data_IF_648870102187
#
_entry.id   IF_648870102187
#
_cell.length_a   1.000
_cell.length_b   1.000
_cell.length_c   1.000
_cell.angle_alpha   90.00
_cell.angle_beta   90.00
_cell.angle_gamma   90.00
#
_symmetry.space_group_name_H-M   'P 1'
#
loop_
_entity.id
_entity.type
_entity.pdbx_description
1 polymer ?
#
# COMPACT_ATOMS: atom_id res chain seq x y z
N UNK A 1 8.33 -16.09 -7.80
CA UNK A 1 9.28 -15.00 -7.86
C UNK A 1 10.21 -15.28 -6.74
N UNK A 2 11.54 -14.21 -7.13
CA UNK A 2 13.06 -14.68 -6.64
C UNK A 2 12.81 -14.02 -5.25
N UNK A 3 13.42 -14.54 -4.09
CA UNK A 3 13.36 -14.47 -2.90
C UNK A 3 13.46 -12.55 -2.65
N UNK A 4 14.63 -12.09 -3.37
CA UNK A 4 15.35 -10.67 -3.33
C UNK A 4 14.19 -9.89 -4.25
N UNK A 5 13.45 -10.39 -4.93
CA UNK A 5 12.23 -9.31 -5.20
C UNK A 5 11.13 -9.38 -4.36
N UNK A 6 10.76 -10.55 -3.76
CA UNK A 6 9.88 -10.64 -2.77
C UNK A 6 10.12 -9.85 -1.20
N UNK A 7 11.49 -9.51 -0.85
CA UNK A 7 12.05 -8.66 0.02
C UNK A 7 12.12 -7.25 -0.42
N UNK A 8 12.60 -7.00 -1.36
CA UNK A 8 12.04 -5.84 -2.07
C UNK A 8 10.54 -5.34 -2.16
N UNK A 9 9.83 -6.31 -2.39
CA UNK A 9 8.27 -5.48 -2.25
C UNK A 9 7.65 -5.38 -0.86
N UNK A 10 8.37 -6.52 0.28
CA UNK A 10 8.42 -6.61 1.64
C UNK A 10 8.64 -5.07 2.00
N UNK A 11 10.02 -4.75 1.74
CA UNK A 11 10.26 -3.50 2.19
C UNK A 11 10.02 -2.08 1.74
N UNK A 12 9.15 -2.20 0.39
CA UNK A 12 8.75 -1.01 0.19
C UNK A 12 7.00 -0.89 0.76
N UNK A 13 6.56 -2.02 0.59
CA UNK A 13 5.03 -2.37 1.66
C UNK A 13 5.15 -1.81 2.63
N UNK A 14 6.16 -2.25 3.93
CA UNK A 14 6.56 -1.81 5.11
C UNK A 14 6.81 -0.11 5.41
N UNK A 15 7.55 0.14 4.51
CA UNK A 15 7.81 1.78 4.53
C UNK A 15 6.55 2.58 4.05
N UNK A 16 5.79 2.00 3.06
CA UNK A 16 4.56 2.63 2.94
C UNK A 16 3.59 2.52 3.63
N UNK A 17 3.26 2.00 4.02
CA UNK A 17 2.36 1.87 5.07
C UNK A 17 2.84 2.44 6.53
N UNK A 18 4.22 2.79 7.05
CA UNK A 18 4.47 3.72 8.07
C UNK A 18 4.34 4.86 7.23
N UNK A 19 4.45 5.66 6.10
CA UNK A 19 4.35 7.27 5.81
C UNK A 19 2.54 7.06 5.55
N UNK A 20 1.95 6.32 5.20
CA UNK A 20 0.14 6.36 5.57
C UNK A 20 0.27 6.68 6.81
N UNK A 21 0.32 5.42 7.70
CA UNK A 21 -0.35 6.07 9.53
C UNK A 21 0.39 7.12 9.79
N UNK A 22 1.67 7.43 9.49
CA UNK A 22 2.12 8.82 9.86
C UNK A 22 1.30 9.98 9.28
N UNK A 23 1.24 9.96 8.32
CA UNK A 23 0.79 11.11 7.72
C UNK A 23 -0.58 11.69 7.80
N UNK A 24 -1.39 10.72 9.09
CA UNK A 24 -2.46 11.21 9.76
C UNK A 24 -2.25 11.29 10.88
N UNK A 25 -1.41 10.86 11.61
CA UNK A 25 -1.17 10.90 13.33
C UNK A 25 -1.73 9.25 13.74
N UNK A 26 -1.84 8.13 12.71
CA UNK A 26 -2.86 7.18 12.85
C UNK A 26 -3.93 7.09 12.71
N UNK A 27 -4.40 8.34 12.85
CA UNK A 27 -6.04 8.18 12.43
C UNK A 27 -6.55 7.14 11.58
N UNK A 28 -6.04 6.99 10.44
CA UNK A 28 -6.05 6.43 9.19
C UNK A 28 -5.23 4.87 9.85
N UNK A 29 -5.25 4.31 10.86
CA UNK A 29 -4.38 2.83 11.12
C UNK A 29 -5.50 1.73 10.46
N UNK A 30 -7.02 2.22 10.20
CA UNK A 30 -7.88 1.00 9.76
C UNK A 30 -8.41 1.44 8.40
N UNK A 31 -7.69 2.32 7.39
CA UNK A 31 -7.79 2.63 6.16
C UNK A 31 -8.07 1.20 5.35
N UNK A 32 -8.60 1.29 3.94
CA UNK A 32 -8.35 0.09 3.41
C UNK A 32 -7.04 0.02 3.09
N UNK A 33 -6.54 1.36 2.53
CA UNK A 33 -5.05 0.96 2.09
C UNK A 33 -3.91 0.19 3.03
N UNK A 34 -4.23 0.82 4.41
CA UNK A 34 -3.70 -0.12 5.49
C UNK A 34 -3.86 -1.03 5.45
N UNK A 35 -5.12 -1.98 5.32
CA UNK A 35 -5.56 -3.31 5.26
C UNK A 35 -5.03 -3.98 4.31
N UNK A 36 -5.30 -3.80 2.85
CA UNK A 36 -4.74 -4.08 2.03
C UNK A 36 -3.52 -4.08 1.56
N UNK A 37 -2.60 -3.17 2.32
CA UNK A 37 -1.13 -3.31 2.74
C UNK A 37 -0.22 -4.46 3.49
N UNK A 38 -1.47 -5.17 4.43
CA UNK A 38 -0.64 -5.38 5.67
C UNK A 38 -1.18 -7.02 5.05
N UNK A 39 -2.63 -7.17 4.36
CA UNK A 39 -2.68 -8.31 4.12
C UNK A 39 -1.76 -8.76 2.84
N UNK A 40 -1.24 -8.01 1.74
CA UNK A 40 -0.21 -8.23 1.21
C UNK A 40 1.37 -8.31 1.38
N UNK A 41 1.24 -8.05 2.56
CA UNK A 41 3.01 -8.23 3.62
C UNK A 41 2.54 -9.70 3.87
N UNK A 42 1.39 -10.10 4.94
CA UNK A 42 1.06 -11.37 5.30
C UNK A 42 1.19 -12.44 4.45
N UNK A 43 0.66 -12.47 2.93
CA UNK A 43 0.60 -13.05 1.60
C UNK A 43 2.07 -13.37 1.34
N UNK A 44 2.69 -12.39 1.68
CA UNK A 44 4.27 -12.35 1.16
C UNK A 44 5.31 -13.00 1.79
N UNK A 45 5.13 -13.08 2.97
CA UNK A 45 5.38 -13.67 4.52
C UNK A 45 5.02 -14.95 4.70
N UNK A 46 4.06 -15.67 4.44
CA UNK A 46 3.26 -16.97 5.23
C UNK A 46 3.32 -17.41 3.67
N UNK A 47 3.80 -17.44 2.71
CA UNK A 47 2.80 -18.17 1.16
C UNK A 47 4.41 -18.64 0.75
N UNK A 48 4.55 -19.99 0.57
CA UNK A 48 5.52 -20.40 -0.05
C UNK A 48 6.40 -19.60 -1.47
N UNK A 49 7.39 -19.33 -1.10
CA UNK A 49 8.03 -17.73 -2.55
C UNK A 49 7.73 -18.81 -3.61
N UNK A 50 7.19 -20.13 -4.07
CA UNK A 50 7.45 -20.76 -5.10
C UNK A 50 6.38 -20.67 -6.06
N UNK A 51 4.99 -20.44 -5.16
CA UNK A 51 3.52 -20.81 -5.24
C UNK A 51 3.37 -18.80 -5.49
N UNK A 52 3.98 -17.71 -5.04
CA UNK A 52 4.22 -16.53 -5.24
C UNK A 52 4.28 -15.85 -6.65
N UNK A 53 3.52 -15.94 -7.51
CA UNK A 53 3.39 -14.93 -8.42
C UNK A 53 3.16 -13.56 -8.71
N UNK A 54 4.20 -13.01 -9.40
CA UNK A 54 4.38 -11.74 -10.13
C UNK A 54 2.81 -10.93 -10.74
N UNK A 55 1.94 -11.71 -11.33
CA UNK A 55 0.74 -11.79 -11.70
C UNK A 55 -0.46 -10.78 -10.24
N UNK A 56 -0.34 -11.51 -9.35
CA UNK A 56 -1.22 -11.28 -8.22
C UNK A 56 -0.66 -10.13 -7.50
N UNK A 57 1.15 -10.31 -7.32
CA UNK A 57 1.78 -9.34 -6.72
C UNK A 57 1.26 -7.31 -7.27
N UNK A 58 1.53 -7.54 -8.32
CA UNK A 58 1.47 -6.19 -9.03
C UNK A 58 0.32 -6.12 -9.34
N UNK A 59 -1.16 -6.90 -9.35
CA UNK A 59 -2.18 -6.42 -9.34
C UNK A 59 -2.84 -6.34 -8.24
N UNK A 60 -1.94 -6.48 -7.19
CA UNK A 60 -2.39 -5.45 -5.57
C UNK A 60 -1.66 -4.57 -5.50
N UNK A 61 -0.50 -4.62 -5.77
CA UNK A 61 -0.16 -3.01 -6.13
C UNK A 61 -0.67 -1.76 -7.23
N UNK A 62 -1.07 -2.30 -8.14
CA UNK A 62 -1.91 -1.42 -8.77
C UNK A 62 -3.56 -0.96 -7.96
N UNK A 63 -3.97 -2.15 -7.38
CA UNK A 63 -4.72 -1.42 -6.52
C UNK A 63 -4.68 -0.59 -5.37
N UNK A 64 -3.50 -0.45 -4.81
CA UNK A 64 -3.02 -0.10 -3.51
C UNK A 64 -2.52 1.34 -4.17
N UNK A 65 -2.11 1.59 -5.06
CA UNK A 65 -1.95 3.05 -5.84
C UNK A 65 -2.89 3.96 -6.47
N UNK A 66 -3.78 3.20 -6.74
CA UNK A 66 -5.17 3.63 -7.11
C UNK A 66 -5.90 4.06 -5.91
N UNK A 67 -6.06 3.54 -5.03
CA UNK A 67 -6.60 4.08 -3.64
C UNK A 67 -6.17 5.16 -3.32
N UNK A 68 -4.62 5.58 -2.94
CA UNK A 68 -3.49 6.21 -2.82
C UNK A 68 -3.79 7.42 -3.03
N UNK A 69 -3.81 6.99 -5.03
CA UNK A 69 -3.83 8.39 -5.55
C UNK A 69 -5.36 8.65 -5.60
N UNK A 70 -6.71 8.17 -5.45
CA UNK A 70 -8.04 8.92 -5.44
C UNK A 70 -8.16 9.37 -3.56
N UNK A 71 -7.29 9.12 -2.78
CA UNK A 71 -6.97 10.01 -1.37
C UNK A 71 -6.46 11.41 -1.36
N UNK A 72 -5.19 11.13 -2.64
CA UNK A 72 -4.57 12.61 -3.00
C UNK A 72 -5.35 13.53 -3.98
N UNK A 73 -6.05 12.97 -4.12
CA UNK A 73 -7.17 14.00 -5.60
C UNK A 73 -8.05 14.34 -4.90
N UNK A 74 -9.01 13.65 -3.71
CA UNK A 74 -9.70 14.36 -2.64
C UNK A 74 -8.78 15.27 -1.75
N UNK A 75 -7.92 15.00 -1.40
CA UNK A 75 -6.74 16.35 -0.16
C UNK A 75 -6.98 17.40 -1.03
N UNK A 76 -6.30 17.17 -2.63
CA UNK A 76 -6.18 18.32 -3.52
C UNK A 76 -7.33 19.49 -3.78
N UNK A 77 -8.30 18.38 -4.37
CA UNK A 77 -9.46 19.72 -3.96
C UNK A 77 -9.89 19.95 -3.13
N UNK A 78 -10.30 19.39 -1.82
CA UNK A 78 -10.34 19.74 -0.67
C UNK A 78 -9.02 21.36 -0.38
N UNK A 79 -7.80 21.12 -0.28
CA UNK A 79 -7.09 22.35 -0.32
C UNK A 79 -7.39 23.52 -1.09
N UNK A 80 -7.75 23.05 -2.90
CA UNK A 80 -8.11 24.02 -3.56
C UNK A 80 -9.06 24.96 -3.15
N UNK A 81 -10.26 24.32 -2.88
CA UNK A 81 -11.29 24.75 -1.85
C UNK A 81 -11.16 25.87 -1.26
N UNK A 82 -9.98 25.84 -0.47
CA UNK A 82 -9.75 26.33 0.77
C UNK A 82 -8.79 27.86 0.40
N UNK A 83 -8.29 28.11 -1.02
CA UNK A 83 -7.45 28.98 -1.34
C UNK A 83 -8.58 30.13 -2.28
N UNK A 84 -9.69 29.80 -2.43
CA UNK A 84 -10.37 30.66 -2.77
C UNK A 84 -11.75 31.09 -1.95
#
# INVERSE_FOLDING_TARGET
MQSAEIDQHLKTLKKTRSHIINALDGTNENSNVVRDIDHLVEYLTTTDHEAITSEYVDRKFRIINGEIQCSLDCFTHAMQALQK
#
